data_IF_135249727440
#
_entry.id   IF_135249727440
#
_cell.length_a   1.000
_cell.length_b   1.000
_cell.length_c   1.000
_cell.angle_alpha   90.00
_cell.angle_beta   90.00
_cell.angle_gamma   90.00
#
_symmetry.space_group_name_H-M   'P 1'
#
loop_
_entity.id
_entity.type
_entity.pdbx_description
1 polymer ?
#
# COMPACT_ATOMS: atom_id res chain seq x y z
N UNK A 1 -12.42 -7.56 13.63
CA UNK A 1 -11.93 -9.05 12.87
C UNK A 1 -11.99 -9.17 11.60
N UNK A 2 -10.93 -9.12 10.74
CA UNK A 2 -11.20 -9.20 9.47
C UNK A 2 -10.43 -10.77 9.38
N UNK A 3 -10.89 -11.51 8.82
CA UNK A 3 -11.19 -12.84 8.46
C UNK A 3 -10.24 -12.85 7.20
N UNK A 4 -9.07 -13.96 7.23
CA UNK A 4 -8.53 -14.14 5.95
C UNK A 4 -9.65 -14.56 4.85
N UNK A 5 -9.99 -13.99 3.81
CA UNK A 5 -10.62 -14.90 2.68
C UNK A 5 -10.03 -15.71 2.13
N UNK A 6 -11.09 -17.08 2.20
CA UNK A 6 -10.75 -18.44 1.81
C UNK A 6 -10.51 -18.96 0.21
N UNK A 7 -11.61 -17.92 -0.78
CA UNK A 7 -12.02 -18.38 -1.62
C UNK A 7 -12.42 -16.67 -2.40
N UNK A 8 -12.08 -17.14 -4.04
CA UNK A 8 -12.11 -15.74 -4.96
C UNK A 8 -12.94 -15.05 -4.57
N UNK A 9 -14.40 -14.99 -4.14
CA UNK A 9 -15.44 -14.04 -3.86
C UNK A 9 -15.47 -13.75 -3.40
N UNK A 10 -15.11 -14.32 -1.39
CA UNK A 10 -14.92 -13.52 -0.63
C UNK A 10 -13.91 -12.52 -0.50
N UNK A 11 -12.81 -12.62 -1.34
CA UNK A 11 -11.88 -11.92 -1.79
C UNK A 11 -11.84 -10.97 -2.54
N UNK A 12 -12.62 -11.12 -3.28
CA UNK A 12 -13.37 -9.83 -3.86
C UNK A 12 -14.06 -8.75 -3.70
N UNK A 13 -15.20 -9.46 -2.38
CA UNK A 13 -15.74 -8.93 -1.76
C UNK A 13 -15.04 -8.17 -0.37
N UNK A 14 -14.10 -8.67 0.01
CA UNK A 14 -13.45 -8.16 1.12
C UNK A 14 -12.55 -6.42 0.69
N UNK A 15 -11.99 -6.86 -0.65
CA UNK A 15 -10.99 -5.97 -1.40
C UNK A 15 -12.35 -4.76 -1.43
N UNK A 16 -13.28 -4.74 -2.31
CA UNK A 16 -14.56 -3.82 -2.72
C UNK A 16 -14.68 -3.03 -1.54
N UNK A 17 -15.56 -3.93 -0.52
CA UNK A 17 -15.93 -3.51 1.01
C UNK A 17 -14.96 -2.67 1.44
N UNK A 18 -13.64 -2.97 1.46
CA UNK A 18 -12.56 -2.37 2.37
C UNK A 18 -12.31 -0.92 1.73
N UNK A 19 -12.06 -1.33 0.22
CA UNK A 19 -11.81 -0.17 -0.73
C UNK A 19 -12.75 1.07 -0.42
N UNK A 20 -14.10 0.39 -0.76
CA UNK A 20 -15.06 1.67 -0.61
C UNK A 20 -14.86 2.31 0.92
N UNK A 21 -15.14 1.66 1.84
CA UNK A 21 -14.79 2.71 2.85
C UNK A 21 -13.78 3.68 3.53
N UNK A 22 -12.40 3.13 2.90
CA UNK A 22 -11.14 3.22 3.07
C UNK A 22 -11.42 4.98 1.76
N UNK A 23 -11.58 4.74 0.69
CA UNK A 23 -11.96 5.81 0.15
C UNK A 23 -12.81 6.90 0.74
N UNK A 24 -13.78 7.36 1.34
CA UNK A 24 -14.63 7.67 1.85
C UNK A 24 -14.09 8.27 3.56
N UNK A 25 -12.90 7.54 4.08
CA UNK A 25 -12.05 8.29 4.93
C UNK A 25 -11.36 9.40 3.94
N UNK A 26 -10.88 8.90 3.02
CA UNK A 26 -9.78 9.70 2.69
C UNK A 26 -10.23 10.69 2.10
N UNK A 27 -11.87 11.04 1.69
CA UNK A 27 -12.17 11.91 1.35
C UNK A 27 -12.60 12.92 1.94
N UNK A 28 -12.93 12.40 2.92
CA UNK A 28 -13.00 13.15 4.49
C UNK A 28 -12.34 14.50 4.83
N UNK A 29 -11.06 14.21 4.66
CA UNK A 29 -10.18 14.87 4.46
C UNK A 29 -9.77 16.50 4.06
N UNK A 30 -9.76 17.31 4.44
CA UNK A 30 -9.48 18.28 4.11
C UNK A 30 -7.78 18.07 3.43
N UNK A 31 -7.84 19.14 1.97
CA UNK A 31 -6.65 18.37 1.40
C UNK A 31 -5.35 19.38 1.90
N UNK A 32 -5.84 20.30 2.53
CA UNK A 32 -4.37 21.42 3.61
C UNK A 32 -3.87 20.21 4.33
N UNK A 33 -4.47 19.41 5.35
CA UNK A 33 -3.99 18.59 6.19
C UNK A 33 -3.86 16.85 5.44
N UNK A 34 -3.58 16.91 4.30
CA UNK A 34 -3.64 15.63 3.33
C UNK A 34 -2.19 15.46 3.93
N UNK A 35 -0.96 16.37 4.13
CA UNK A 35 0.32 16.43 3.95
C UNK A 35 0.70 16.65 5.50
N UNK A 36 0.03 17.00 6.75
CA UNK A 36 0.38 16.79 7.91
C UNK A 36 0.89 15.71 8.01
N UNK A 37 2.16 15.26 8.98
CA UNK A 37 2.81 14.73 9.72
C UNK A 37 2.59 14.12 10.75
N UNK A 38 0.85 13.57 11.38
CA UNK A 38 0.83 13.68 12.69
C UNK A 38 0.18 12.37 12.73
N UNK A 39 -0.02 11.72 11.85
CA UNK A 39 -0.16 9.90 12.01
C UNK A 39 1.17 8.45 12.14
N UNK A 40 0.68 7.90 13.29
CA UNK A 40 1.94 6.76 13.62
C UNK A 40 2.24 6.00 12.38
N UNK A 41 3.57 6.27 12.03
CA UNK A 41 4.10 5.42 10.75
C UNK A 41 4.50 4.14 11.05
N UNK A 42 4.57 3.07 10.85
CA UNK A 42 4.76 1.77 10.83
C UNK A 42 6.25 1.54 11.52
N UNK A 43 7.18 2.50 11.33
CA UNK A 43 8.28 2.20 12.56
C UNK A 43 8.12 2.98 13.52
N UNK A 44 8.68 2.56 15.11
CA UNK A 44 8.32 3.01 15.87
C UNK A 44 8.62 4.71 16.19
N UNK A 45 8.00 5.65 16.72
CA UNK A 45 8.42 7.10 16.74
C UNK A 45 8.66 7.77 15.34
N UNK A 46 7.73 7.19 14.36
CA UNK A 46 7.94 7.90 12.97
C UNK A 46 6.08 8.81 12.94
N UNK A 47 6.27 9.45 12.18
CA UNK A 47 4.86 10.03 11.69
C UNK A 47 4.83 10.12 10.18
N UNK A 48 4.08 9.90 9.86
CA UNK A 48 3.52 10.34 8.47
C UNK A 48 2.55 10.66 8.29
N UNK A 49 1.97 11.41 6.89
CA UNK A 49 0.90 12.12 6.43
C UNK A 49 -0.38 10.96 5.99
N UNK A 50 -1.64 11.75 5.46
CA UNK A 50 -2.28 10.59 5.15
C UNK A 50 -1.37 10.24 3.68
N UNK A 51 -1.53 11.51 2.91
CA UNK A 51 -0.69 11.46 1.62
C UNK A 51 0.15 9.81 1.90
N UNK A 52 1.25 9.80 2.42
CA UNK A 52 1.82 8.27 2.84
C UNK A 52 1.23 7.23 3.01
N UNK A 53 0.19 7.41 3.63
CA UNK A 53 -0.47 6.12 3.78
C UNK A 53 -1.20 5.63 3.12
N UNK A 54 -1.88 6.75 1.49
CA UNK A 54 -2.21 6.65 0.39
C UNK A 54 -0.84 6.11 -0.70
N UNK A 55 0.25 6.73 -0.42
CA UNK A 55 1.26 5.71 -1.15
C UNK A 55 1.66 4.42 -1.15
N UNK A 56 1.69 3.94 0.41
CA UNK A 56 1.86 3.10 0.65
C UNK A 56 0.67 1.82 -0.06
N UNK A 57 -0.30 2.33 0.51
CA UNK A 57 -0.96 1.23 -0.33
C UNK A 57 -0.93 1.09 -1.66
N UNK A 58 -0.97 2.41 -2.87
CA UNK A 58 -0.52 2.17 -4.34
C UNK A 58 0.34 1.31 -4.36
N UNK A 59 1.63 1.42 -3.62
CA UNK A 59 3.26 1.38 -3.58
C UNK A 59 3.04 -0.38 -3.71
N UNK A 60 1.98 -0.78 -2.54
CA UNK A 60 1.99 -2.64 -3.03
C UNK A 60 0.61 -2.96 -3.41
N UNK A 61 -0.28 -2.39 -3.89
CA UNK A 61 -0.97 -2.70 -5.04
C UNK A 61 -0.56 -3.17 -6.04
N UNK A 62 0.61 -1.96 -7.03
CA UNK A 62 1.39 -2.27 -7.77
C UNK A 62 2.02 -3.07 -8.12
N UNK A 63 2.62 -3.75 -6.64
CA UNK A 63 3.37 -4.44 -6.38
C UNK A 63 3.01 -6.18 -7.05
N UNK A 64 1.75 -6.35 -6.27
CA UNK A 64 1.02 -7.34 -6.74
C UNK A 64 1.17 -7.51 -8.46
N UNK A 65 0.59 -6.39 -8.88
CA UNK A 65 0.38 -6.48 -10.42
C UNK A 65 1.29 -6.68 -11.22
N UNK A 66 2.83 -6.10 -10.77
CA UNK A 66 3.64 -5.84 -11.37
C UNK A 66 4.30 -7.73 -11.56
N UNK A 67 4.05 -8.50 -10.29
CA UNK A 67 4.26 -9.71 -10.21
C UNK A 67 3.84 -10.54 -10.87
N UNK A 68 2.20 -10.06 -10.80
CA UNK A 68 0.86 -11.14 -11.60
C UNK A 68 1.65 -10.97 -13.25
N UNK A 69 2.31 -10.01 -13.56
CA UNK A 69 2.55 -9.47 -14.68
C UNK A 69 3.49 -10.14 -15.85
N UNK A 70 4.48 -9.91 -14.56
CA UNK A 70 5.71 -10.85 -15.02
C UNK A 70 5.47 -12.04 -15.20
N UNK A 71 4.80 -12.80 -14.34
CA UNK A 71 4.56 -14.23 -14.42
C UNK A 71 3.38 -14.81 -15.22
N UNK A 72 2.72 -13.82 -15.68
CA UNK A 72 2.01 -14.03 -17.10
C UNK A 72 2.73 -13.91 -18.58
N UNK A 73 3.75 -13.54 -18.29
CA UNK A 73 4.76 -13.19 -19.48
C UNK A 73 5.95 -14.47 -19.73
N UNK A 74 6.06 -14.85 -18.64
CA UNK A 74 6.97 -15.84 -18.28
C UNK A 74 8.40 -15.24 -17.93
N UNK A 75 8.41 -14.09 -17.49
CA UNK A 75 9.43 -13.34 -16.93
C UNK A 75 9.88 -13.58 -15.51
N UNK A 76 10.89 -13.54 -14.98
CA UNK A 76 11.52 -13.92 -13.35
C UNK A 76 11.23 -12.53 -12.89
N UNK A 77 10.46 -12.77 -11.40
CA UNK A 77 9.81 -12.33 -10.29
C UNK A 77 11.11 -12.26 -9.20
N UNK A 78 11.54 -10.58 -9.11
CA UNK A 78 12.32 -10.94 -7.43
C UNK A 78 11.11 -10.28 -6.35
N UNK A 79 11.26 -11.38 -5.55
CA UNK A 79 10.13 -10.59 -4.39
C UNK A 79 11.29 -10.06 -2.81
N UNK A 80 10.25 -9.26 -2.37
CA UNK A 80 9.56 -8.68 -2.76
C UNK A 80 9.58 -8.16 -3.89
N UNK A 81 10.83 -7.49 -4.09
CA UNK A 81 10.65 -6.53 -5.06
C UNK A 81 12.16 -6.07 -5.51
N UNK A 82 13.00 -6.51 -6.42
CA UNK A 82 14.60 -6.03 -7.14
C UNK A 82 15.21 -5.28 -6.09
N UNK A 83 16.28 -5.88 -5.51
CA UNK A 83 16.92 -5.29 -4.66
C UNK A 83 16.51 -4.89 -2.96
N UNK A 84 15.04 -5.40 -2.44
CA UNK A 84 14.66 -5.57 -1.63
C UNK A 84 14.41 -6.96 -1.01
N UNK A 85 14.80 -7.56 0.32
CA UNK A 85 14.49 -8.91 0.80
C UNK A 85 13.25 -8.76 1.88
N UNK A 86 12.56 -9.77 2.34
CA UNK A 86 11.36 -9.69 3.35
C UNK A 86 11.36 -9.00 4.64
N UNK A 87 12.84 -8.80 5.05
CA UNK A 87 13.55 -8.14 6.41
C UNK A 87 13.30 -6.91 6.23
N UNK A 88 13.26 -6.48 4.95
CA UNK A 88 13.31 -4.57 4.32
C UNK A 88 12.16 -4.07 4.12
N UNK A 89 10.71 -4.80 5.00
CA UNK A 89 9.40 -4.26 3.74
C UNK A 89 9.50 -2.64 4.21
N UNK A 90 9.73 -2.65 5.87
CA UNK A 90 9.81 -1.04 6.24
C UNK A 90 10.75 -0.51 5.09
N UNK A 91 11.73 -0.47 4.88
CA UNK A 91 12.82 0.43 3.74
C UNK A 91 12.03 0.34 2.35
N UNK A 92 11.04 -0.72 1.41
CA UNK A 92 10.80 -0.79 0.63
C UNK A 92 8.89 0.04 0.64
N UNK A 93 8.41 0.60 1.91
CA UNK A 93 7.24 1.38 2.05
C UNK A 93 7.69 2.56 1.95
N UNK A 94 9.28 2.50 2.39
CA UNK A 94 9.42 4.10 2.95
C UNK A 94 9.80 4.61 1.14
N UNK A 95 10.30 3.35 0.16
CA UNK A 95 10.62 4.00 -0.84
C UNK A 95 9.32 4.39 -2.09
N UNK A 96 7.93 3.60 -1.35
CA UNK A 96 6.66 4.26 -2.05
C UNK A 96 6.35 5.13 -1.70
N UNK A 97 6.74 5.98 -0.33
CA UNK A 97 6.17 7.28 0.03
C UNK A 97 7.31 8.71 -0.68
N UNK A 98 8.44 7.58 -0.76
CA UNK A 98 9.08 8.78 -1.82
C UNK A 98 8.97 8.76 -3.57
N UNK A 99 8.49 8.01 -3.61
CA UNK A 99 7.90 8.01 -5.05
C UNK A 99 7.19 8.82 -5.54
N UNK A 100 5.65 8.82 -4.39
CA UNK A 100 4.75 9.83 -4.43
C UNK A 100 4.76 11.00 -3.85
N UNK A 101 5.93 11.55 -3.13
CA UNK A 101 5.95 12.37 -2.40
C UNK A 101 5.70 13.77 -2.87
N UNK A 102 6.01 14.28 -4.45
CA UNK A 102 5.82 14.95 -4.64
C UNK A 102 4.04 15.21 -5.95
N UNK A 103 3.12 14.00 -5.79
CA UNK A 103 1.69 13.57 -6.07
C UNK A 103 1.03 14.78 -5.48
#
# INVERSE_FOLDING_TARGET
MSSVPKNKDELVDAISSISSKLLVDYQSIPSELSRDLEIEGNVKNTKVSVCDTLSYLIGWGKLVLKWYQLKSDGKPVDFPETGYKWNQLGELAQSFQAHYKDW
#
